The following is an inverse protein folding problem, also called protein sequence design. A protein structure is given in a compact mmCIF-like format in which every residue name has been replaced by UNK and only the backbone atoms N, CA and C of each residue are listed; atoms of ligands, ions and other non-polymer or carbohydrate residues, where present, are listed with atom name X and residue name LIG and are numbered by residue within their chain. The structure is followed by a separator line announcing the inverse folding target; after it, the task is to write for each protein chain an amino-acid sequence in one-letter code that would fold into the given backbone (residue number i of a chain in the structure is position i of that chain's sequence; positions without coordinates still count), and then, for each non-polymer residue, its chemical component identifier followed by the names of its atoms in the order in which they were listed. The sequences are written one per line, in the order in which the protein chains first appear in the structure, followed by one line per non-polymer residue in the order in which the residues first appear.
data_IF_482290931833
#
_entry.id   IF_482290931833
#
_cell.length_a   1.000
_cell.length_b   1.000
_cell.length_c   1.000
_cell.angle_alpha   90.00
_cell.angle_beta   90.00
_cell.angle_gamma   90.00
#
_symmetry.space_group_name_H-M   'P 1'
#
loop_
_entity.id
_entity.type
_entity.pdbx_description
1 polymer ?
#
# COMPACT_ATOMS: atom_id res chain seq x y z
N UNK A 1 45.65 57.73 13.01
CA UNK A 1 45.07 56.21 13.02
C UNK A 1 43.83 55.87 13.36
N UNK A 2 43.03 55.51 12.30
CA UNK A 2 41.10 55.17 12.39
C UNK A 2 40.92 53.86 13.11
N UNK A 3 40.10 54.77 14.30
CA UNK A 3 39.41 53.70 15.13
C UNK A 3 38.14 53.00 14.57
N UNK A 4 37.97 52.72 13.27
CA UNK A 4 36.96 51.83 12.62
C UNK A 4 36.47 50.39 11.70
N UNK A 5 37.72 49.96 12.71
CA UNK A 5 37.95 48.69 11.80
C UNK A 5 37.81 46.94 13.15
N UNK A 6 37.21 47.15 13.87
CA UNK A 6 36.86 46.32 14.92
C UNK A 6 35.41 46.29 15.15
N UNK A 7 34.21 46.30 14.55
CA UNK A 7 32.65 46.40 14.56
C UNK A 7 32.07 45.52 13.90
N UNK A 8 32.84 44.77 12.66
CA UNK A 8 32.23 44.63 11.61
C UNK A 8 32.42 42.69 11.44
N UNK A 9 33.24 42.08 12.36
CA UNK A 9 33.13 40.94 11.87
C UNK A 9 32.71 39.71 12.90
N UNK A 10 31.87 40.17 13.88
CA UNK A 10 30.60 39.71 14.86
C UNK A 10 29.85 39.14 14.27
N UNK A 11 29.13 39.87 13.51
CA UNK A 11 28.02 39.91 13.29
C UNK A 11 27.53 39.21 11.93
N UNK A 12 28.42 37.80 11.60
CA UNK A 12 28.29 36.95 10.24
C UNK A 12 27.98 36.05 10.56
N UNK A 13 28.10 35.37 12.04
CA UNK A 13 28.49 33.91 12.89
C UNK A 13 26.89 33.81 12.90
N UNK A 14 25.90 34.42 13.14
CA UNK A 14 24.32 34.60 13.74
C UNK A 14 23.19 34.19 12.78
N UNK A 15 23.67 33.52 11.60
CA UNK A 15 22.67 33.72 10.65
C UNK A 15 22.27 32.28 10.02
N UNK A 16 23.15 31.16 10.33
CA UNK A 16 22.83 29.79 9.67
C UNK A 16 22.42 29.05 11.14
N UNK A 17 21.08 28.89 11.70
CA UNK A 17 21.01 28.14 12.46
C UNK A 17 19.42 27.62 13.12
N UNK A 18 18.55 28.54 11.75
CA UNK A 18 16.85 27.76 11.64
C UNK A 18 16.46 27.19 10.69
N UNK A 19 17.63 26.36 10.03
CA UNK A 19 16.55 25.25 9.29
C UNK A 19 15.23 24.57 10.63
N UNK A 20 14.78 25.05 11.29
CA UNK A 20 13.35 24.06 11.63
C UNK A 20 13.26 23.32 10.84
N UNK A 21 13.89 21.82 11.30
CA UNK A 21 13.36 20.63 10.76
C UNK A 21 11.58 20.33 10.80
N UNK A 22 11.15 20.73 9.99
CA UNK A 22 9.69 20.46 10.46
C UNK A 22 9.40 18.97 10.72
N UNK A 23 8.93 18.81 12.11
CA UNK A 23 8.77 17.47 12.46
C UNK A 23 7.59 16.79 11.36
N UNK A 24 8.32 15.74 10.55
CA UNK A 24 7.31 15.31 9.86
C UNK A 24 5.90 14.24 10.49
N UNK A 25 4.95 14.90 10.61
CA UNK A 25 3.90 14.80 10.96
C UNK A 25 2.97 13.54 10.16
N UNK A 26 3.63 12.32 10.70
CA UNK A 26 3.04 10.78 9.50
C UNK A 26 1.74 10.91 9.80
N UNK A 27 0.78 11.03 9.09
CA UNK A 27 -0.73 10.92 8.60
C UNK A 27 -1.34 9.56 9.32
N UNK A 28 -1.50 9.52 10.25
CA UNK A 28 -2.02 8.19 10.53
C UNK A 28 -3.59 7.92 9.72
N UNK A 29 -3.24 6.86 9.22
CA UNK A 29 -4.30 6.67 8.14
C UNK A 29 -5.10 5.05 8.65
N UNK A 30 -6.33 5.23 9.02
CA UNK A 30 -7.34 3.60 9.09
C UNK A 30 -7.82 3.63 7.43
N UNK A 31 -7.97 1.99 7.59
CA UNK A 31 -7.84 1.77 5.99
C UNK A 31 -9.33 1.87 5.80
N UNK A 32 -10.55 2.12 6.71
CA UNK A 32 -11.50 2.24 6.08
C UNK A 32 -11.49 3.81 5.79
N UNK A 33 -11.25 4.63 5.88
CA UNK A 33 -11.26 6.77 5.35
C UNK A 33 -10.38 6.53 4.19
N UNK A 34 -9.09 5.71 4.25
CA UNK A 34 -7.78 5.65 3.30
C UNK A 34 -8.43 5.11 1.55
N UNK A 35 -8.92 4.05 2.34
CA UNK A 35 -9.70 2.90 0.93
C UNK A 35 -11.32 3.97 0.47
N UNK A 36 -11.70 4.77 1.18
CA UNK A 36 -13.08 5.78 0.79
C UNK A 36 -12.37 7.23 -0.18
N UNK A 37 -11.14 7.30 -0.03
CA UNK A 37 -10.44 8.42 -0.44
C UNK A 37 -10.21 8.12 -1.75
N UNK A 38 -9.31 6.74 -1.71
CA UNK A 38 -8.59 6.62 -3.07
C UNK A 38 -9.48 5.85 -4.28
N UNK A 39 -11.07 5.16 -3.39
CA UNK A 39 -11.32 4.56 -4.36
C UNK A 39 -12.98 5.00 -4.92
N UNK A 40 -13.58 6.47 -4.18
CA UNK A 40 -14.81 7.01 -4.05
C UNK A 40 -15.91 6.33 -3.53
N UNK A 41 -15.68 5.52 -2.57
CA UNK A 41 -17.00 4.35 -2.10
C UNK A 41 -17.02 5.21 -0.82
N UNK A 42 -18.00 6.44 -1.16
CA UNK A 42 -18.73 6.64 -0.05
C UNK A 42 -19.29 5.72 1.36
N UNK A 43 -19.12 5.04 1.52
CA UNK A 43 -18.89 4.41 3.19
C UNK A 43 -18.52 4.63 4.16
N UNK A 44 -19.11 4.33 5.28
CA UNK A 44 -18.70 4.88 6.59
C UNK A 44 -18.97 3.89 8.17
N UNK A 45 -17.42 3.95 8.75
CA UNK A 45 -17.45 3.07 9.73
C UNK A 45 -16.47 2.19 9.78
N UNK A 46 -16.56 0.93 10.56
CA UNK A 46 -15.85 -0.16 10.67
C UNK A 46 -15.74 -0.42 8.96
N UNK A 47 -14.45 -1.53 8.80
CA UNK A 47 -14.53 -2.29 7.64
C UNK A 47 -15.54 -3.41 7.50
N UNK A 48 -15.57 -4.24 8.42
CA UNK A 48 -16.52 -4.95 8.59
C UNK A 48 -18.16 -5.53 8.10
N UNK A 49 -18.14 -3.84 8.30
CA UNK A 49 -19.48 -3.35 8.27
C UNK A 49 -20.09 -3.19 6.71
N UNK A 50 -18.85 -2.79 5.77
CA UNK A 50 -19.04 -1.87 4.57
C UNK A 50 -19.57 -3.46 3.54
N UNK A 51 -18.79 -4.64 3.88
CA UNK A 51 -19.78 -5.41 2.82
C UNK A 51 -21.72 -5.26 3.05
N UNK A 52 -22.20 -5.11 3.77
CA UNK A 52 -23.35 -5.00 4.54
C UNK A 52 -23.93 -3.84 3.56
N UNK A 53 -23.37 -2.42 4.15
CA UNK A 53 -23.69 -1.50 3.72
C UNK A 53 -23.57 -1.40 2.36
N UNK A 54 -22.68 -1.78 1.73
CA UNK A 54 -22.62 -1.79 0.12
C UNK A 54 -23.81 -2.30 -0.31
N UNK A 55 -24.54 -3.27 0.18
CA UNK A 55 -25.70 -4.19 -0.28
C UNK A 55 -27.04 -3.40 -0.79
N UNK A 56 -27.20 -3.14 -2.09
CA UNK A 56 -28.43 -2.10 -2.68
C UNK A 56 -27.53 -0.68 -2.77
N UNK A 57 -26.23 -0.78 -2.63
CA UNK A 57 -25.93 0.73 -3.03
C UNK A 57 -24.65 0.34 -4.01
N UNK A 58 -23.88 -0.53 -3.86
CA UNK A 58 -22.83 -0.70 -4.64
C UNK A 58 -23.26 -2.21 -5.43
N UNK A 59 -22.57 -2.21 -6.53
CA UNK A 59 -22.84 -4.00 -6.75
C UNK A 59 -21.36 -4.76 -5.88
N UNK A 60 -21.66 -5.60 -5.94
CA UNK A 60 -20.88 -6.61 -5.31
C UNK A 60 -20.21 -7.76 -6.07
N UNK A 61 -19.41 -8.72 -5.41
CA UNK A 61 -18.79 -9.62 -6.44
C UNK A 61 -17.50 -10.06 -6.34
N UNK A 62 -17.12 -11.71 -6.80
CA UNK A 62 -15.78 -12.12 -6.32
C UNK A 62 -14.88 -12.05 -7.52
N UNK A 63 -15.12 -11.23 -8.41
CA UNK A 63 -14.16 -10.51 -9.41
C UNK A 63 -13.33 -9.38 -9.30
N UNK A 64 -11.82 -9.70 -9.36
CA UNK A 64 -11.39 -8.26 -8.80
C UNK A 64 -11.54 -7.06 -10.22
N UNK A 65 -11.34 -5.81 -9.67
CA UNK A 65 -11.65 -5.14 -10.40
C UNK A 65 -10.70 -3.63 -9.89
N UNK A 66 -9.80 -3.05 -10.99
CA UNK A 66 -8.93 -1.94 -10.79
C UNK A 66 -10.02 -0.72 -9.76
N UNK A 67 -9.50 -0.40 -8.71
CA UNK A 67 -10.62 0.63 -8.49
C UNK A 67 -11.50 0.11 -7.14
N UNK A 68 -12.00 -1.51 -7.22
CA UNK A 68 -12.81 -1.88 -5.80
C UNK A 68 -11.98 -2.27 -4.89
N UNK A 69 -12.79 -2.19 -3.76
CA UNK A 69 -12.42 -2.32 -2.34
C UNK A 69 -12.44 -3.97 -2.21
N UNK A 70 -11.43 -4.36 -2.46
CA UNK A 70 -11.56 -5.91 -0.94
C UNK A 70 -12.09 -5.97 -0.09
N UNK A 71 -13.04 -6.64 0.62
CA UNK A 71 -13.36 -6.38 2.12
C UNK A 71 -13.20 -7.80 2.87
N UNK A 72 -12.55 -7.88 3.56
CA UNK A 72 -11.98 -8.65 4.28
C UNK A 72 -13.18 -9.42 5.97
N UNK A 73 -13.07 -10.46 5.69
CA UNK A 73 -14.16 -10.68 7.08
C UNK A 73 -13.36 -10.24 8.26
N UNK A 74 -13.69 -10.41 9.80
CA UNK A 74 -13.35 -9.96 10.84
C UNK A 74 -12.87 -11.37 11.56
N UNK A 75 -11.49 -11.24 11.78
CA UNK A 75 -11.42 -12.41 12.68
C UNK A 75 -10.72 -11.97 13.87
N UNK A 76 -10.28 -12.95 14.92
CA UNK A 76 -10.10 -12.74 15.98
C UNK A 76 -8.71 -11.96 16.23
N UNK A 77 -7.66 -11.62 15.41
CA UNK A 77 -6.61 -11.02 15.10
C UNK A 77 -7.30 -9.50 14.74
N UNK A 78 -7.68 -9.54 13.86
CA UNK A 78 -8.04 -8.28 13.20
C UNK A 78 -9.85 -8.42 13.27
N UNK A 79 -10.68 -7.62 14.48
CA UNK A 79 -11.92 -7.79 15.04
C UNK A 79 -12.85 -6.98 14.20
N UNK A 80 -11.97 -5.79 13.75
CA UNK A 80 -12.91 -4.53 12.84
C UNK A 80 -12.91 -5.17 11.49
N UNK A 81 -12.62 -6.03 10.97
CA UNK A 81 -12.07 -6.61 9.52
C UNK A 81 -11.04 -5.48 9.08
N UNK A 82 -10.78 -5.73 7.49
CA UNK A 82 -10.40 -4.41 6.62
C UNK A 82 -10.94 -4.42 5.63
N UNK A 83 -10.10 -3.74 4.48
CA UNK A 83 -10.74 -2.95 4.02
C UNK A 83 -9.30 -2.54 2.67
N UNK A 84 -9.50 -2.43 1.90
CA UNK A 84 -8.36 -2.83 0.61
C UNK A 84 -8.33 -2.35 -0.89
N UNK A 85 -8.03 -0.88 -1.36
CA UNK A 85 -8.69 -1.03 -3.06
C UNK A 85 -7.73 -1.58 -3.51
N UNK A 86 -7.78 -2.16 -5.32
CA UNK A 86 -7.54 -2.75 -5.73
C UNK A 86 -6.67 -1.95 -6.90
N UNK A 87 -5.31 -1.84 -6.77
CA UNK A 87 -5.16 -0.90 -8.00
C UNK A 87 -4.73 -1.36 -9.10
N UNK A 88 -4.15 -2.84 -9.23
CA UNK A 88 -3.63 -3.16 -10.18
C UNK A 88 -4.08 -4.89 -10.12
N UNK A 89 -4.68 -5.62 -11.28
CA UNK A 89 -4.94 -6.87 -11.81
C UNK A 89 -3.30 -7.27 -12.32
N UNK A 90 -2.93 -8.56 -11.48
CA UNK A 90 -1.30 -8.88 -12.31
C UNK A 90 -2.34 -10.33 -12.72
N UNK A 91 -3.19 -11.03 -12.12
CA UNK A 91 -3.47 -12.10 -12.86
C UNK A 91 -4.71 -12.80 -12.11
N UNK A 92 -5.29 -13.79 -12.80
CA UNK A 92 -6.72 -14.30 -11.83
C UNK A 92 -6.50 -14.29 -10.67
N UNK A 93 -4.94 -14.91 -9.62
CA UNK A 93 -4.98 -14.70 -8.81
C UNK A 93 -4.38 -14.09 -7.81
N UNK A 94 -3.88 -12.95 -8.32
CA UNK A 94 -2.84 -12.10 -8.39
C UNK A 94 -3.37 -11.10 -8.18
N UNK A 95 -3.66 -9.38 -7.17
CA UNK A 95 -4.21 -8.02 -7.32
C UNK A 95 -2.47 -7.27 -6.30
N UNK A 96 -2.57 -6.20 -7.19
CA UNK A 96 -1.81 -5.45 -6.33
C UNK A 96 -3.14 -4.58 -5.62
N UNK A 97 -2.73 -4.36 -4.46
CA UNK A 97 -3.75 -3.10 -3.40
C UNK A 97 -2.90 -2.46 -2.71
N UNK A 98 -3.41 -1.36 -2.64
CA UNK A 98 -3.60 -0.16 -2.07
C UNK A 98 -4.33 0.47 -0.73
N UNK A 99 -3.74 0.19 0.47
CA UNK A 99 -4.63 0.61 1.09
C UNK A 99 -3.46 0.84 2.93
N UNK A 100 -4.05 1.26 3.78
CA UNK A 100 -3.42 2.27 5.18
C UNK A 100 -3.61 1.06 6.58
N UNK A 101 -2.83 1.18 7.25
CA UNK A 101 -2.84 0.39 8.51
C UNK A 101 -2.79 -1.34 8.70
N UNK A 102 -2.18 -1.84 7.84
CA UNK A 102 -1.88 -2.88 7.30
C UNK A 102 -0.52 -3.59 7.93
N UNK A 103 0.68 -3.21 7.47
CA UNK A 103 2.32 -3.81 8.03
C UNK A 103 2.73 -2.76 9.34
N UNK A 104 2.05 -1.49 8.98
CA UNK A 104 2.79 -0.47 10.35
C UNK A 104 1.39 0.13 10.54
N UNK A 105 1.40 0.47 11.55
CA UNK A 105 0.12 1.56 12.50
C UNK A 105 0.24 2.98 11.64
N UNK A 106 -1.45 2.87 10.91
CA UNK A 106 -1.15 4.47 10.40
C UNK A 106 -0.34 4.75 8.74
N UNK A 107 0.62 3.76 8.80
CA UNK A 107 0.80 4.11 7.21
C UNK A 107 0.38 2.85 6.12
N UNK A 108 0.59 3.78 5.24
CA UNK A 108 0.03 3.42 3.44
C UNK A 108 1.21 2.75 2.96
N UNK A 109 0.71 1.31 2.59
CA UNK A 109 1.02 0.78 1.68
C UNK A 109 0.17 0.59 -0.05
N UNK A 110 1.13 1.19 -0.73
CA UNK A 110 0.88 1.40 -2.08
C UNK A 110 1.55 0.02 -2.95
N UNK A 111 0.78 0.11 -4.04
CA UNK A 111 0.69 -1.42 -4.79
C UNK A 111 1.21 -2.99 -4.08
N UNK A 112 0.61 -3.17 -2.70
CA UNK A 112 1.24 -4.66 -2.38
C UNK A 112 0.81 -5.68 -2.53
N UNK A 113 1.29 -6.91 -3.08
CA UNK A 113 0.56 -8.20 -3.43
C UNK A 113 -0.48 -8.54 -2.55
N UNK A 114 -1.25 -9.11 -2.92
CA UNK A 114 -2.55 -9.77 -3.10
C UNK A 114 -2.64 -11.40 -3.69
N UNK A 115 -2.36 -12.04 -3.10
CA UNK A 115 -2.73 -13.57 -3.70
C UNK A 115 -4.23 -14.61 -3.48
N UNK A 116 -5.09 -14.84 -4.05
CA UNK A 116 -6.14 -15.71 -3.94
C UNK A 116 -5.11 -16.93 -3.34
N UNK A 117 -5.36 -17.77 -2.06
CA UNK A 117 -5.14 -19.05 -2.03
C UNK A 117 -6.52 -19.67 -1.75
N UNK A 118 -7.50 -19.71 -1.73
CA UNK A 118 -8.99 -20.41 -1.92
C UNK A 118 -8.75 -21.34 -2.51
N UNK A 119 -8.81 -22.68 -2.11
CA UNK A 119 -9.28 -23.49 -3.26
C UNK A 119 -10.05 -23.64 -4.55
N UNK A 120 -11.20 -22.67 -4.36
CA UNK A 120 -12.17 -22.62 -5.53
C UNK A 120 -11.65 -21.20 -6.47
N UNK A 121 -10.85 -20.49 -6.38
CA UNK A 121 -10.11 -19.42 -6.81
C UNK A 121 -11.54 -18.42 -6.99
N UNK A 122 -12.14 -17.84 -5.70
CA UNK A 122 -13.02 -17.35 -5.91
C UNK A 122 -12.65 -16.13 -4.49
N UNK A 123 -11.09 -16.18 -4.61
CA UNK A 123 -11.31 -15.07 -4.08
C UNK A 123 -11.29 -15.15 -2.27
N UNK A 124 -11.94 -15.99 -1.82
CA UNK A 124 -12.59 -16.15 -0.46
C UNK A 124 -11.83 -16.09 0.67
N UNK A 125 -10.57 -16.42 0.22
CA UNK A 125 -9.12 -16.31 0.85
C UNK A 125 -8.07 -15.68 0.57
N UNK A 126 -7.40 -14.91 1.33
CA UNK A 126 -6.13 -14.26 0.45
C UNK A 126 -5.36 -14.13 1.37
N UNK A 127 -3.46 -14.25 1.37
CA UNK A 127 -2.65 -13.44 1.58
C UNK A 127 -2.14 -12.55 1.32
N UNK A 128 -1.81 -11.22 2.16
CA UNK A 128 -1.26 -10.45 1.60
C UNK A 128 0.20 -10.05 1.85
N UNK A 129 0.88 -9.38 1.22
CA UNK A 129 2.20 -8.61 1.91
C UNK A 129 2.26 -8.32 3.18
N UNK A 130 3.33 -8.08 3.54
CA UNK A 130 3.46 -7.65 4.59
C UNK A 130 5.15 -7.32 5.10
N UNK A 131 5.34 -6.04 5.09
CA UNK A 131 6.65 -5.25 5.18
C UNK A 131 7.85 -5.93 6.75
N UNK A 132 7.18 -6.28 7.44
CA UNK A 132 7.99 -6.87 8.38
C UNK A 132 8.87 -8.16 8.03
N UNK A 133 7.97 -8.75 7.16
CA UNK A 133 8.26 -9.74 6.94
C UNK A 133 9.20 -10.13 5.21
N UNK A 134 9.30 -8.93 4.76
CA UNK A 134 9.69 -8.16 3.75
C UNK A 134 9.09 -9.43 2.01
N UNK A 135 7.73 -9.95 2.43
CA UNK A 135 7.14 -10.85 1.69
C UNK A 135 5.84 -10.89 1.54
N UNK A 136 5.15 -12.41 1.65
CA UNK A 136 3.56 -12.43 1.55
C UNK A 136 3.51 -13.14 3.18
N UNK A 137 2.91 -12.28 3.80
CA UNK A 137 2.53 -12.40 4.90
C UNK A 137 1.67 -14.18 5.63
N UNK A 138 2.39 -14.64 6.11
CA UNK A 138 2.05 -16.42 6.54
C UNK A 138 0.65 -16.64 6.92
N UNK A 139 -0.45 -15.10 7.65
CA UNK A 139 -1.76 -15.23 7.57
C UNK A 139 -2.31 -15.54 6.59
N UNK A 140 -3.69 -16.47 6.19
CA UNK A 140 -4.37 -16.26 5.42
C UNK A 140 -5.89 -15.85 5.81
N UNK A 141 -6.68 -14.61 4.98
CA UNK A 141 -7.40 -13.88 5.29
C UNK A 141 -8.69 -14.09 4.72
N UNK A 142 -9.73 -14.77 5.29
CA UNK A 142 -10.92 -14.48 4.83
C UNK A 142 -11.74 -13.19 4.29
N UNK A 143 -12.31 -13.38 3.18
CA UNK A 143 -12.98 -12.56 2.41
C UNK A 143 -13.98 -12.39 2.25
N UNK A 144 -15.00 -11.55 2.32
CA UNK A 144 -16.42 -11.37 1.67
C UNK A 144 -16.48 -11.10 -0.28
N UNK A 145 -15.51 -10.51 -1.03
CA UNK A 145 -15.17 -10.12 -2.27
C UNK A 145 -15.04 -8.89 -2.18
N UNK A 146 -15.30 -8.18 -3.57
CA UNK A 146 -15.08 -7.08 -4.34
C UNK A 146 -16.65 -6.05 -3.81
N UNK A 147 -16.14 -4.87 -3.56
CA UNK A 147 -17.13 -3.57 -3.75
C UNK A 147 -16.73 -2.94 -4.80
N UNK A 148 -17.42 -2.75 -5.92
CA UNK A 148 -17.15 -1.94 -7.23
C UNK A 148 -17.47 -0.47 -6.67
N UNK A 149 -16.63 0.46 -7.21
CA UNK A 149 -16.84 1.77 -7.36
C UNK A 149 -17.56 1.84 -8.45
N UNK A 150 -18.23 3.13 -8.66
CA UNK A 150 -18.30 3.74 -10.16
C UNK A 150 -17.16 3.60 -11.13
N UNK A 151 -16.29 4.22 -10.36
CA UNK A 151 -14.97 4.07 -11.23
C UNK A 151 -14.28 2.89 -11.74
N UNK A 152 -14.64 1.73 -11.25
CA UNK A 152 -14.22 -0.01 -11.62
C UNK A 152 -14.20 0.00 -12.71
N UNK A 153 -15.00 0.16 -14.00
CA UNK A 153 -14.91 -0.01 -14.70
C UNK A 153 -13.31 0.72 -16.32
N UNK A 154 -12.75 0.75 -15.64
CA UNK A 154 -11.36 0.81 -15.94
C UNK A 154 -10.84 2.44 -16.13
N UNK A 155 -11.11 3.38 -15.15
CA UNK A 155 -10.24 4.75 -15.28
C UNK A 155 -9.84 4.62 -13.61
N UNK A 156 -8.26 4.37 -13.88
CA UNK A 156 -7.54 4.32 -12.75
C UNK A 156 -7.41 5.48 -11.82
N UNK A 157 -7.81 5.20 -10.66
CA UNK A 157 -7.94 6.33 -9.57
C UNK A 157 -6.76 7.42 -9.93
N UNK A 158 -6.70 8.67 -10.43
CA UNK A 158 -5.80 9.38 -10.44
C UNK A 158 -5.08 9.21 -8.93
N UNK A 159 -3.71 8.71 -9.15
CA UNK A 159 -2.86 8.18 -7.76
C UNK A 159 -2.70 9.72 -7.68
N UNK A 160 -2.76 10.17 -6.39
CA UNK A 160 -2.77 11.69 -5.80
C UNK A 160 -1.59 11.36 -4.64
N UNK A 161 -0.43 11.56 -6.05
CA UNK A 161 0.71 11.58 -6.18
C UNK A 161 1.39 12.66 -4.91
N UNK A 162 1.31 12.27 -3.57
CA UNK A 162 2.15 12.69 -2.31
C UNK A 162 3.28 11.83 -2.63
N UNK A 163 4.17 13.01 -1.81
CA UNK A 163 5.71 13.45 -2.06
C UNK A 163 6.78 12.07 -1.59
N UNK A 164 5.99 10.77 -1.60
CA UNK A 164 6.66 9.33 -1.30
C UNK A 164 6.97 8.49 -2.29
N UNK A 165 6.97 9.01 -3.68
CA UNK A 165 7.30 7.96 -4.48
C UNK A 165 8.84 8.02 -4.94
N UNK A 166 9.59 9.26 -4.49
CA UNK A 166 10.77 8.88 -4.74
C UNK A 166 11.85 7.60 -4.27
N UNK A 167 11.41 7.66 -2.56
CA UNK A 167 11.29 6.80 -2.03
C UNK A 167 10.82 4.73 -2.23
N UNK A 168 9.29 4.88 -2.59
CA UNK A 168 9.06 4.18 -3.45
C UNK A 168 9.65 3.29 -4.50
N UNK A 169 10.11 4.04 -5.51
CA UNK A 169 10.41 3.93 -6.71
C UNK A 169 11.81 3.10 -6.05
N UNK A 170 12.56 3.91 -5.39
CA UNK A 170 14.30 3.43 -4.90
C UNK A 170 13.92 1.79 -4.10
N UNK A 171 12.60 1.30 -3.31
CA UNK A 171 12.80 0.33 -2.40
C UNK A 171 12.23 -0.75 -3.85
N UNK A 172 11.13 -0.63 -4.87
CA UNK A 172 10.98 -0.71 -5.96
C UNK A 172 12.38 -1.90 -6.54
N UNK A 173 12.51 -0.62 -7.15
CA UNK A 173 14.23 -1.31 -8.04
C UNK A 173 15.07 -2.11 -6.82
N UNK A 174 15.41 -1.78 -5.58
CA UNK A 174 15.94 -2.32 -5.09
C UNK A 174 15.33 -3.83 -4.81
N UNK A 175 13.98 -4.06 -5.08
CA UNK A 175 13.35 -5.20 -4.47
C UNK A 175 13.34 -5.90 -5.47
N UNK A 176 13.21 -5.19 -7.16
CA UNK A 176 13.84 -5.98 -8.37
C UNK A 176 14.99 -6.50 -8.72
N UNK A 177 16.21 -5.71 -8.09
CA UNK A 177 17.27 -6.33 -8.06
C UNK A 177 17.42 -7.42 -7.52
N UNK A 178 17.03 -7.68 -5.81
CA UNK A 178 17.46 -8.40 -5.03
C UNK A 178 16.51 -10.18 -5.49
N UNK A 179 15.83 -9.48 -6.02
CA UNK A 179 14.71 -10.82 -6.66
C UNK A 179 15.66 -11.57 -7.82
N UNK A 180 16.41 -10.71 -8.98
CA UNK A 180 17.38 -11.14 -10.11
C UNK A 180 18.40 -11.34 -9.23
N UNK A 181 19.04 -11.34 -8.21
CA UNK A 181 20.24 -12.03 -7.40
C UNK A 181 19.44 -13.25 -6.50
N UNK A 182 18.95 -13.62 -6.72
CA UNK A 182 17.80 -15.18 -5.77
C UNK A 182 17.92 -15.97 -6.65
N UNK A 183 17.74 -16.04 -8.56
CA UNK A 183 17.60 -17.00 -8.93
C UNK A 183 18.82 -17.90 -9.33
N UNK A 184 18.77 -19.21 -9.30
CA UNK A 184 19.88 -20.11 -8.99
C UNK A 184 20.19 -20.04 -10.86
N UNK A 185 21.70 -19.65 -10.90
CA UNK A 185 21.81 -20.07 -12.29
C UNK A 185 22.12 -21.33 -12.40
N UNK A 186 21.10 -21.97 -13.18
CA UNK A 186 21.33 -23.96 -13.96
C UNK A 186 22.05 -23.69 -14.84
N UNK A 187 23.23 -24.17 -15.16
CA UNK A 187 23.37 -24.76 -16.52
C UNK A 187 24.97 -25.18 -16.19
N UNK A 188 24.82 -26.40 -16.16
CA UNK A 188 26.18 -27.00 -16.21
C UNK A 188 26.39 -27.47 -17.51
N UNK A 189 27.74 -26.87 -17.98
CA UNK A 189 28.71 -27.19 -19.15
C UNK A 189 29.48 -28.53 -18.71
N UNK A 190 28.70 -30.10 -19.49
CA UNK A 190 29.51 -31.15 -20.40
C UNK A 190 30.38 -30.92 -21.74
N UNK A 191 31.37 -30.92 -21.34
CA UNK A 191 32.22 -30.95 -22.79
C UNK A 191 32.41 -32.70 -22.61
N UNK A 192 32.10 -33.20 -23.90
CA UNK A 192 32.75 -34.19 -24.08
C UNK A 192 32.16 -34.86 -26.08
N UNK A 193 32.37 -35.30 -26.76
CA UNK A 193 33.90 -35.81 -26.77
C UNK A 193 34.58 -35.30 -28.29
#
# INVERSE_FOLDING_TARGET
MNLKAFGARFALVVSCGLMTATAANAQFWQCAPYAREISGIQIHGNANTWWGQAAGRYERGAAPKVGAVLSFRPTSRMRVGHVAMVSQIVSDREVLLTHANWSRRGGIERDVRAIDVSEAGDWSLVKVWYAPQGGLGTSSYPTNGFIYSDHADGVAPAIIADQDDEANETRLANLAIAAAAAAPVRGAITIGN
#
